data_IF_556619133747
#
_entry.id   IF_556619133747
#
_cell.length_a   1.000
_cell.length_b   1.000
_cell.length_c   1.000
_cell.angle_alpha   90.00
_cell.angle_beta   90.00
_cell.angle_gamma   90.00
#
_symmetry.space_group_name_H-M   'P 1'
#
loop_
_entity.id
_entity.type
_entity.pdbx_description
1 polymer ?
#
# COMPACT_ATOMS: atom_id res chain seq x y z
N UNK A 1 -50.23 -9.81 -2.19
CA UNK A 1 -48.83 -11.25 -1.94
C UNK A 1 -47.27 -11.40 -2.68
N UNK A 2 -47.94 -11.58 -3.88
CA UNK A 2 -46.98 -12.34 -4.95
C UNK A 2 -45.90 -10.76 -5.30
N UNK A 3 -46.30 -9.85 -5.23
CA UNK A 3 -45.21 -8.44 -5.84
C UNK A 3 -44.69 -8.14 -4.20
N UNK A 4 -44.98 -8.37 -3.12
CA UNK A 4 -44.29 -7.46 -2.33
C UNK A 4 -43.25 -9.08 -1.88
N UNK A 5 -43.40 -10.26 -2.17
CA UNK A 5 -42.61 -11.03 -2.22
C UNK A 5 -41.46 -11.26 -3.29
N UNK A 6 -42.07 -10.02 -4.31
CA UNK A 6 -41.12 -10.42 -5.42
C UNK A 6 -40.18 -9.14 -4.82
N UNK A 7 -40.13 -8.13 -4.66
CA UNK A 7 -39.94 -6.73 -4.24
C UNK A 7 -38.77 -7.29 -3.18
N UNK A 8 -39.29 -8.11 -1.86
CA UNK A 8 -38.62 -8.70 -1.00
C UNK A 8 -37.53 -9.25 -1.46
N UNK A 9 -37.49 -9.91 -2.41
CA UNK A 9 -36.30 -11.46 -3.17
C UNK A 9 -35.10 -9.98 -3.68
N UNK A 10 -35.94 -8.99 -4.37
CA UNK A 10 -34.88 -8.74 -5.34
C UNK A 10 -33.83 -7.77 -4.43
N UNK A 11 -34.43 -7.21 -3.17
CA UNK A 11 -33.57 -6.12 -2.39
C UNK A 11 -32.70 -7.05 -1.43
N UNK A 12 -32.44 -8.20 -1.55
CA UNK A 12 -31.84 -9.39 -0.33
C UNK A 12 -30.55 -9.46 -1.54
N UNK A 13 -31.03 -9.80 -2.79
CA UNK A 13 -30.06 -9.70 -3.98
C UNK A 13 -28.89 -8.76 -4.09
N UNK A 14 -29.20 -7.16 -3.75
CA UNK A 14 -28.26 -6.44 -3.97
C UNK A 14 -27.35 -6.19 -2.51
N UNK A 15 -27.04 -7.01 -1.68
CA UNK A 15 -26.31 -6.78 -0.35
C UNK A 15 -24.78 -7.41 -0.64
N UNK A 16 -24.62 -7.89 -1.89
CA UNK A 16 -23.19 -8.94 -1.66
C UNK A 16 -22.16 -8.28 -2.13
N UNK A 17 -20.51 -8.12 -1.70
CA UNK A 17 -19.19 -7.68 -2.27
C UNK A 17 -19.60 -5.93 -2.53
N UNK A 18 -18.59 -5.58 -1.81
CA UNK A 18 -17.45 -4.37 -2.07
C UNK A 18 -17.50 -3.99 -2.70
N UNK A 19 -17.50 -2.77 -3.12
CA UNK A 19 -17.63 -2.41 -4.52
C UNK A 19 -16.44 -1.53 -4.68
N UNK A 20 -15.43 -1.41 -5.96
CA UNK A 20 -14.22 -0.08 -6.04
C UNK A 20 -14.07 0.91 -4.98
N UNK A 21 -15.26 1.75 -5.40
CA UNK A 21 -15.69 2.73 -4.97
C UNK A 21 -16.01 3.14 -3.09
N UNK A 22 -16.64 1.68 -2.44
CA UNK A 22 -16.64 1.91 -1.36
C UNK A 22 -15.30 1.84 -0.84
N UNK A 23 -14.29 1.00 -1.69
CA UNK A 23 -13.29 0.12 -1.11
C UNK A 23 -12.47 1.54 -1.27
N UNK A 24 -12.19 2.66 -2.27
CA UNK A 24 -11.57 3.64 -2.20
C UNK A 24 -12.15 4.59 -1.24
N UNK A 25 -13.02 4.76 -0.95
CA UNK A 25 -13.52 5.51 0.62
C UNK A 25 -13.17 4.67 1.86
N UNK A 26 -12.88 3.82 1.75
CA UNK A 26 -12.16 2.82 3.09
C UNK A 26 -10.54 3.40 2.70
N UNK A 27 -9.52 3.73 1.76
CA UNK A 27 -8.49 3.74 1.63
C UNK A 27 -8.20 5.14 1.32
N UNK A 28 -8.79 5.86 1.08
CA UNK A 28 -8.14 7.58 0.47
C UNK A 28 -8.46 8.22 1.94
N UNK A 29 -9.27 8.44 3.19
CA UNK A 29 -8.61 9.43 4.26
C UNK A 29 -7.72 8.63 5.17
N UNK A 30 -7.21 7.38 5.01
CA UNK A 30 -5.58 6.83 5.59
C UNK A 30 -4.55 7.11 5.08
N UNK A 31 -4.77 7.98 3.56
CA UNK A 31 -3.15 8.30 2.94
C UNK A 31 -3.23 9.87 2.43
N UNK A 32 -4.42 10.82 3.13
CA UNK A 32 -4.55 12.08 3.14
C UNK A 32 -3.95 12.81 4.40
N UNK A 33 -2.55 13.04 4.07
CA UNK A 33 -1.56 13.17 5.08
C UNK A 33 -0.92 14.63 5.37
N UNK A 34 -1.18 15.38 5.97
CA UNK A 34 -0.92 17.24 6.14
C UNK A 34 0.49 16.80 5.86
N UNK A 35 1.33 17.10 4.58
CA UNK A 35 2.68 17.12 4.29
C UNK A 35 3.55 18.15 5.27
N UNK A 36 4.39 17.91 6.34
CA UNK A 36 5.02 18.88 6.85
C UNK A 36 6.59 18.91 5.58
N UNK A 37 6.48 19.73 4.92
CA UNK A 37 8.40 19.58 3.91
C UNK A 37 9.14 20.36 5.02
N UNK A 38 10.24 19.38 5.56
CA UNK A 38 11.75 19.94 5.69
C UNK A 38 12.72 19.69 4.54
N UNK A 39 12.89 20.87 4.70
CA UNK A 39 13.92 21.01 3.81
C UNK A 39 15.68 20.73 4.77
N UNK A 40 16.58 20.23 3.75
CA UNK A 40 17.91 19.90 4.25
C UNK A 40 18.62 20.93 2.96
N UNK A 41 20.03 21.58 3.59
CA UNK A 41 20.82 22.14 2.19
C UNK A 41 21.40 21.19 1.75
N UNK A 42 22.12 20.12 2.48
CA UNK A 42 22.81 18.99 1.98
C UNK A 42 22.24 17.88 1.56
N UNK A 43 21.12 17.86 1.80
CA UNK A 43 20.75 16.20 1.09
C UNK A 43 19.44 16.65 0.32
N UNK A 44 19.40 16.39 -1.24
CA UNK A 44 17.81 16.51 -1.83
C UNK A 44 17.28 14.97 -2.38
N UNK A 45 15.90 14.64 -2.10
CA UNK A 45 15.72 13.97 -2.68
C UNK A 45 14.59 14.04 -3.95
N UNK A 46 14.76 13.18 -4.87
CA UNK A 46 14.30 13.50 -6.02
C UNK A 46 13.18 12.25 -6.25
N UNK A 47 12.00 12.77 -6.42
CA UNK A 47 10.85 11.82 -6.59
C UNK A 47 9.90 11.78 -8.12
N UNK A 48 10.97 12.41 -8.97
CA UNK A 48 10.33 12.15 -10.26
C UNK A 48 10.51 11.09 -11.19
N UNK A 49 11.23 10.10 -10.67
CA UNK A 49 11.36 8.73 -11.27
C UNK A 49 10.17 7.87 -10.48
N UNK A 50 9.16 8.43 -9.97
CA UNK A 50 8.23 7.83 -9.75
C UNK A 50 6.82 8.00 -10.77
N UNK A 51 6.29 7.04 -11.21
CA UNK A 51 4.64 7.26 -11.79
C UNK A 51 3.80 8.62 -10.98
N UNK A 52 3.89 9.63 -11.80
CA UNK A 52 2.53 10.60 -11.34
C UNK A 52 1.96 10.15 -11.44
N UNK A 53 0.21 9.53 -11.26
CA UNK A 53 -1.20 9.13 -11.25
C UNK A 53 -2.22 10.37 -11.48
N UNK A 54 -3.13 10.40 -11.89
CA UNK A 54 -4.36 11.54 -11.81
C UNK A 54 -5.02 10.86 -10.40
N UNK A 55 -4.70 11.48 -9.20
CA UNK A 55 -5.68 11.16 -8.00
C UNK A 55 -5.25 10.57 -6.78
N UNK A 56 -5.19 10.61 -5.51
CA UNK A 56 -4.80 10.06 -4.56
C UNK A 56 -4.60 8.41 -4.93
N UNK A 57 -5.85 8.14 -5.01
CA UNK A 57 -5.74 6.45 -4.40
C UNK A 57 -6.79 5.51 -6.07
N UNK A 58 -6.24 4.54 -6.58
CA UNK A 58 -7.41 4.20 -7.88
C UNK A 58 -7.78 2.70 -7.51
N UNK A 59 -8.76 2.04 -7.14
CA UNK A 59 -9.47 1.08 -6.78
C UNK A 59 -9.32 0.77 -8.29
N UNK A 60 -9.34 -0.45 -8.79
CA UNK A 60 -9.39 -0.96 -10.30
C UNK A 60 -9.92 -2.48 -9.42
N UNK A 61 -11.46 -3.28 -10.21
CA UNK A 61 -11.84 -4.27 -9.62
C UNK A 61 -11.06 -5.74 -10.80
N UNK A 62 -10.44 -6.58 -10.20
CA UNK A 62 -9.73 -7.36 -10.81
C UNK A 62 -10.34 -8.84 -11.24
N UNK A 63 -11.22 -9.28 -10.29
CA UNK A 63 -12.56 -9.97 -10.28
C UNK A 63 -13.54 -9.82 -9.59
N UNK A 64 -14.88 -10.34 -9.76
CA UNK A 64 -15.85 -10.41 -9.60
C UNK A 64 -17.10 -11.20 -9.93
N UNK A 65 -17.04 -12.16 -9.42
CA UNK A 65 -18.09 -13.20 -10.08
C UNK A 65 -19.21 -13.73 -8.64
N UNK A 66 -20.04 -13.75 -8.89
CA UNK A 66 -21.33 -14.65 -7.89
C UNK A 66 -22.10 -15.39 -8.54
N UNK A 67 -21.83 -16.62 -8.39
CA UNK A 67 -22.94 -17.95 -8.44
C UNK A 67 -23.49 -18.37 -6.89
N UNK A 68 -25.18 -17.87 -7.87
CA UNK A 68 -26.55 -18.18 -6.69
C UNK A 68 -26.76 -19.39 -7.37
N UNK A 69 -26.28 -20.73 -7.06
CA UNK A 69 -27.15 -22.25 -7.23
C UNK A 69 -28.14 -22.35 -5.67
N UNK A 70 -28.90 -23.43 -5.81
CA UNK A 70 -30.24 -23.23 -4.72
C UNK A 70 -29.28 -23.88 -3.62
N UNK A 71 -27.77 -25.11 -3.70
CA UNK A 71 -27.76 -25.49 -2.61
C UNK A 71 -26.38 -25.37 -2.49
N UNK A 72 -25.11 -24.27 -3.52
CA UNK A 72 -24.28 -24.04 -4.11
C UNK A 72 -24.02 -22.33 -4.28
N UNK A 73 -23.42 -21.53 -3.46
CA UNK A 73 -23.58 -20.40 -3.44
C UNK A 73 -21.51 -19.78 -3.58
N UNK A 74 -20.96 -19.49 -4.63
CA UNK A 74 -19.59 -18.89 -4.82
C UNK A 74 -19.65 -17.39 -5.05
N UNK A 75 -19.13 -16.82 -4.75
CA UNK A 75 -18.09 -15.66 -4.52
C UNK A 75 -16.70 -15.27 -4.68
N UNK A 76 -16.33 -14.30 -5.64
CA UNK A 76 -14.93 -14.20 -5.61
C UNK A 76 -14.76 -12.37 -6.22
N UNK A 77 -14.43 -11.82 -5.21
CA UNK A 77 -14.18 -10.22 -5.61
C UNK A 77 -12.86 -10.23 -5.18
N UNK A 78 -12.12 -9.10 -5.94
CA UNK A 78 -10.74 -8.99 -5.69
C UNK A 78 -10.17 -7.30 -6.77
N UNK A 79 -9.90 -6.57 -5.44
CA UNK A 79 -9.56 -5.54 -6.02
C UNK A 79 -8.19 -4.93 -5.98
N UNK A 80 -7.66 -4.45 -6.86
CA UNK A 80 -6.26 -4.31 -6.86
C UNK A 80 -6.28 -1.95 -6.34
N UNK A 81 -5.68 -1.96 -5.56
CA UNK A 81 -5.34 -0.78 -4.95
C UNK A 81 -4.44 -0.37 -4.88
N UNK A 82 -4.21 0.96 -5.96
CA UNK A 82 -3.10 1.40 -6.28
C UNK A 82 -3.03 3.12 -5.74
N UNK A 83 -2.33 3.46 -4.64
CA UNK A 83 -2.01 4.38 -3.98
C UNK A 83 -0.99 5.41 -5.27
N UNK A 84 -1.32 6.62 -5.46
CA UNK A 84 -0.40 7.61 -6.06
C UNK A 84 1.28 7.40 -5.57
N UNK A 85 2.24 6.42 -5.97
CA UNK A 85 3.83 6.34 -5.90
C UNK A 85 4.07 7.61 -5.15
N UNK A 86 3.89 9.11 -5.61
CA UNK A 86 4.63 9.96 -5.10
C UNK A 86 4.01 10.63 -3.56
N UNK A 87 2.64 10.21 -3.32
CA UNK A 87 2.17 10.22 -1.63
C UNK A 87 3.38 9.15 -0.57
N UNK A 88 3.56 7.87 -1.56
CA UNK A 88 4.03 7.33 -1.21
C UNK A 88 5.63 7.55 -0.86
N UNK A 89 6.61 8.04 -1.95
CA UNK A 89 7.62 8.45 -2.04
C UNK A 89 7.89 10.02 -0.87
N UNK A 90 6.74 10.63 -0.93
CA UNK A 90 7.02 11.65 0.34
C UNK A 90 6.37 11.88 1.57
N UNK A 91 6.35 10.55 1.66
CA UNK A 91 6.46 9.66 3.06
C UNK A 91 7.89 8.70 3.47
N UNK A 92 8.35 8.87 2.41
CA UNK A 92 10.12 8.06 2.60
C UNK A 92 10.56 8.84 2.94
N UNK A 93 10.30 10.61 2.08
CA UNK A 93 11.03 11.50 2.23
C UNK A 93 11.38 11.98 3.72
N UNK A 94 10.19 12.03 4.05
CA UNK A 94 9.67 12.41 5.54
C UNK A 94 10.30 11.57 7.00
N UNK A 95 10.26 10.09 6.48
CA UNK A 95 10.90 8.93 7.29
C UNK A 95 12.56 9.03 7.29
N UNK A 96 13.31 9.42 5.48
CA UNK A 96 14.39 9.54 5.63
C UNK A 96 15.16 10.59 6.24
N UNK A 97 14.68 11.67 6.13
CA UNK A 97 15.09 13.19 6.80
C UNK A 97 14.82 12.53 8.38
N UNK A 98 13.81 11.84 9.12
CA UNK A 98 13.54 11.72 10.34
C UNK A 98 15.23 10.86 10.67
N UNK A 99 14.99 9.69 9.96
CA UNK A 99 16.22 8.61 10.09
C UNK A 99 17.46 9.25 10.28
N UNK A 100 17.72 10.01 9.26
CA UNK A 100 19.13 11.05 8.85
C UNK A 100 19.32 11.62 10.23
N UNK A 101 18.53 12.44 10.66
CA UNK A 101 18.81 13.27 12.06
C UNK A 101 18.98 12.34 13.43
N UNK A 102 18.22 11.31 13.27
CA UNK A 102 18.24 10.31 14.50
C UNK A 102 19.91 9.83 14.50
N UNK A 103 20.26 9.47 13.08
CA UNK A 103 21.52 8.65 13.45
C UNK A 103 22.48 9.58 12.88
N UNK A 104 22.85 10.96 12.67
CA UNK A 104 23.55 12.10 12.52
C UNK A 104 24.40 11.91 11.36
N UNK A 105 23.89 11.84 9.84
CA UNK A 105 23.88 11.75 8.39
C UNK A 105 24.90 12.78 7.91
N UNK A 106 24.23 14.25 8.37
CA UNK A 106 24.59 15.45 8.31
C UNK A 106 25.78 15.65 8.24
N UNK A 107 26.47 14.69 10.10
CA UNK A 107 27.84 15.37 10.47
C UNK A 107 28.75 14.19 9.67
N UNK A 108 28.06 12.92 9.35
CA UNK A 108 28.79 12.08 8.39
C UNK A 108 29.54 12.54 7.38
N UNK A 109 28.05 13.52 6.82
CA UNK A 109 28.47 13.83 4.94
C UNK A 109 29.92 14.55 5.32
N UNK A 110 30.49 15.97 6.52
CA UNK A 110 31.34 16.34 6.50
C UNK A 110 31.27 17.53 5.01
N UNK A 111 30.21 18.26 5.19
CA UNK A 111 29.90 19.21 3.73
C UNK A 111 29.76 18.90 2.95
N UNK A 112 29.31 17.62 2.46
CA UNK A 112 29.13 16.66 1.12
C UNK A 112 27.98 17.24 1.07
N UNK A 113 27.42 17.19 -0.18
CA UNK A 113 25.96 16.74 -0.83
C UNK A 113 25.36 15.74 -1.12
N UNK A 114 24.38 15.23 -0.81
CA UNK A 114 23.70 13.57 -1.24
C UNK A 114 22.49 14.06 -2.13
N UNK A 115 22.60 13.07 -3.49
CA UNK A 115 21.49 13.76 -4.43
C UNK A 115 21.07 12.24 -4.00
N UNK A 116 19.66 12.02 -3.97
CA UNK A 116 18.86 10.67 -3.86
C UNK A 116 17.64 10.67 -4.93
N UNK A 117 17.65 9.60 -5.53
CA UNK A 117 16.65 9.48 -6.78
C UNK A 117 15.94 8.39 -6.67
N UNK A 118 14.42 8.24 -5.94
CA UNK A 118 13.64 7.07 -5.54
C UNK A 118 13.03 6.46 -6.97
N UNK A 119 13.51 5.26 -7.37
CA UNK A 119 13.31 4.98 -8.64
C UNK A 119 11.79 3.84 -8.60
N UNK A 120 12.02 3.13 -7.20
CA UNK A 120 11.04 2.36 -7.08
C UNK A 120 10.29 2.12 -5.58
N UNK A 121 9.22 2.02 -5.22
CA UNK A 121 8.15 2.21 -3.89
C UNK A 121 7.45 1.08 -4.17
N UNK A 122 7.25 0.55 -3.39
CA UNK A 122 5.13 -0.15 -2.95
C UNK A 122 4.66 1.02 -3.00
N UNK A 123 3.46 0.91 -3.95
CA UNK A 123 2.38 1.72 -4.13
C UNK A 123 0.98 1.25 -4.14
N UNK A 124 1.41 -0.43 -4.78
CA UNK A 124 -0.41 -0.94 -4.54
C UNK A 124 -0.63 -2.44 -3.51
N UNK A 125 -1.78 -2.69 -3.71
CA UNK A 125 -1.57 -3.86 -2.61
C UNK A 125 -3.30 -4.60 -3.28
N UNK A 126 -3.33 -5.89 -3.35
CA UNK A 126 -4.41 -6.46 -3.61
C UNK A 126 -5.53 -7.41 -2.48
N UNK A 127 -6.22 -6.93 -3.07
CA UNK A 127 -7.45 -7.36 -1.50
C UNK A 127 -8.46 -8.46 -2.20
N UNK A 128 -8.49 -9.51 -1.79
CA UNK A 128 -9.55 -10.59 -2.53
C UNK A 128 -10.09 -10.93 -1.20
N UNK A 129 -11.57 -11.12 -1.57
CA UNK A 129 -12.63 -12.04 -0.94
C UNK A 129 -13.34 -13.16 -1.54
N UNK A 130 -13.05 -14.23 -1.37
CA UNK A 130 -13.84 -15.15 -1.64
C UNK A 130 -14.17 -16.59 -1.03
N UNK A 131 -14.97 -17.40 -1.32
CA UNK A 131 -15.68 -18.32 -0.82
C UNK A 131 -16.98 -18.57 -1.54
N UNK A 132 -16.93 -19.72 -0.80
CA UNK A 132 -18.63 -20.64 -0.96
C UNK A 132 -19.05 -21.20 -0.18
N UNK A 133 -20.67 -21.28 0.24
CA UNK A 133 -21.28 -22.12 0.79
C UNK A 133 -22.16 -23.11 0.05
N UNK A 134 -22.21 -24.02 1.07
CA UNK A 134 -23.26 -25.51 0.69
C UNK A 134 -24.14 -25.14 0.96
N UNK A 135 -25.27 -25.32 1.23
CA UNK A 135 -26.69 -25.32 1.37
C UNK A 135 -27.15 -26.89 1.57
N UNK A 136 -27.16 -27.26 3.00
CA UNK A 136 -28.11 -28.79 3.22
C UNK A 136 -29.66 -28.10 3.98
N UNK A 137 -30.10 -29.01 3.66
CA UNK A 137 -31.94 -28.41 4.64
C UNK A 137 -32.01 -28.49 5.92
N UNK A 138 -30.49 -28.88 6.29
CA UNK A 138 -30.79 -28.30 8.10
C UNK A 138 -29.52 -27.78 8.61
N UNK A 139 -28.61 -27.55 7.70
CA UNK A 139 -27.41 -26.46 7.79
C UNK A 139 -26.85 -26.30 6.34
N UNK A 140 -26.03 -25.43 6.66
CA UNK A 140 -24.46 -24.82 5.48
C UNK A 140 -23.28 -25.17 6.37
N UNK A 141 -22.39 -24.90 5.03
CA UNK A 141 -21.20 -25.05 6.02
C UNK A 141 -21.05 -23.88 4.50
N UNK A 142 -19.82 -22.89 5.38
CA UNK A 142 -19.24 -21.85 4.87
C UNK A 142 -17.51 -22.19 4.64
N UNK A 143 -17.17 -21.98 3.32
CA UNK A 143 -15.19 -21.53 3.57
C UNK A 143 -15.44 -20.16 2.59
N UNK A 144 -14.38 -19.35 3.83
CA UNK A 144 -14.17 -18.23 3.42
C UNK A 144 -12.78 -17.69 3.66
N UNK A 145 -12.54 -16.62 2.73
CA UNK A 145 -11.10 -15.94 2.64
C UNK A 145 -11.06 -14.69 2.10
N UNK A 146 -11.00 -13.93 3.20
CA UNK A 146 -10.66 -12.54 3.05
C UNK A 146 -9.27 -11.94 3.60
N UNK A 147 -8.48 -11.54 2.52
CA UNK A 147 -7.16 -11.40 2.58
C UNK A 147 -6.77 -10.07 2.04
N UNK A 148 -5.34 -9.58 2.08
CA UNK A 148 -4.75 -8.37 1.49
C UNK A 148 -3.63 -8.96 1.21
N UNK A 149 -3.29 -8.55 -0.10
CA UNK A 149 -2.15 -9.26 -0.55
C UNK A 149 -0.94 -8.31 -0.70
N UNK A 150 0.44 -7.80 -0.48
CA UNK A 150 1.03 -6.73 -0.39
C UNK A 150 1.83 -6.97 -2.08
N UNK A 151 2.04 -5.54 -2.65
CA UNK A 151 3.02 -5.89 -3.80
C UNK A 151 4.07 -6.03 -3.35
N UNK A 152 4.65 -7.20 -4.52
CA UNK A 152 5.62 -7.60 -4.22
C UNK A 152 7.38 -6.68 -5.04
N UNK A 153 7.16 -5.57 -4.06
CA UNK A 153 8.26 -4.54 -5.22
C UNK A 153 9.09 -3.57 -3.50
N UNK A 154 10.28 -4.31 -3.95
CA UNK A 154 11.30 -3.58 -3.01
C UNK A 154 11.36 -2.04 -3.37
N UNK A 155 12.24 -1.67 -2.27
CA UNK A 155 12.30 0.24 -2.34
C UNK A 155 13.53 0.20 -2.88
N UNK A 156 13.52 0.81 -4.33
CA UNK A 156 15.37 1.06 -4.96
C UNK A 156 15.63 2.78 -4.89
N UNK A 157 16.84 3.02 -4.61
CA UNK A 157 17.21 4.03 -4.48
C UNK A 157 18.59 4.60 -5.02
N UNK A 158 18.66 5.44 -6.25
CA UNK A 158 20.43 5.74 -6.40
C UNK A 158 20.18 6.95 -5.92
N UNK A 159 21.62 7.02 -5.50
CA UNK A 159 22.52 8.05 -4.43
C UNK A 159 23.79 8.94 -5.38
N UNK A 160 24.08 9.86 -5.33
CA UNK A 160 24.81 10.40 -5.94
C UNK A 160 25.56 11.44 -4.70
N UNK A 161 26.73 11.34 -4.47
CA UNK A 161 27.37 11.94 -3.16
C UNK A 161 28.62 12.95 -4.11
N UNK A 162 28.38 14.26 -3.75
CA UNK A 162 29.50 15.43 -3.96
C UNK A 162 29.97 16.56 -3.47
N UNK A 163 30.84 17.07 -3.67
CA UNK A 163 31.77 18.08 -3.01
C UNK A 163 32.25 18.85 -4.01
N UNK A 164 31.89 19.93 -3.62
CA UNK A 164 32.55 20.93 -4.62
C UNK A 164 32.13 21.24 -6.13
N UNK A 165 30.79 20.37 -6.42
CA UNK A 165 30.70 19.82 -7.61
C UNK A 165 31.16 19.23 -8.74
N UNK A 166 31.85 17.98 -7.59
CA UNK A 166 32.31 16.85 -8.42
C UNK A 166 32.02 15.84 -7.56
N UNK A 167 31.50 14.32 -8.36
CA UNK A 167 31.11 13.31 -8.03
C UNK A 167 31.88 12.36 -7.40
N UNK A 168 31.98 12.26 -6.14
CA UNK A 168 33.44 11.28 -4.91
C UNK A 168 32.40 9.54 -5.56
N UNK A 169 31.12 9.72 -5.10
CA UNK A 169 30.69 8.12 -5.03
C UNK A 169 28.92 8.53 -6.07
N UNK A 170 28.67 7.43 -6.35
CA UNK A 170 27.33 7.24 -6.81
C UNK A 170 27.21 5.51 -6.80
N UNK A 171 25.68 5.16 -6.03
CA UNK A 171 25.62 4.08 -6.05
C UNK A 171 24.15 3.37 -6.02
N UNK A 172 23.54 2.31 -5.96
CA UNK A 172 22.43 2.05 -5.86
C UNK A 172 21.76 1.25 -4.22
N UNK A 173 20.84 1.56 -3.75
CA UNK A 173 20.25 0.81 -2.30
C UNK A 173 19.30 0.50 -2.36
N UNK A 174 18.99 -1.12 -2.13
CA UNK A 174 17.82 -1.69 -2.13
C UNK A 174 17.52 -2.29 -0.57
N UNK A 175 16.21 -1.87 -0.16
CA UNK A 175 15.62 -2.51 0.88
C UNK A 175 14.31 -3.51 0.36
N UNK A 176 14.53 -4.40 1.03
CA UNK A 176 13.63 -5.68 0.16
C UNK A 176 12.12 -5.77 1.00
N UNK A 177 11.01 -5.61 0.41
CA UNK A 177 9.90 -5.98 0.89
C UNK A 177 9.16 -7.46 1.45
N UNK A 178 9.97 -7.71 2.57
CA UNK A 178 9.22 -8.86 3.26
C UNK A 178 7.81 -9.43 3.41
N UNK A 179 6.82 -8.22 3.40
CA UNK A 179 5.42 -8.97 3.34
C UNK A 179 4.25 -9.59 2.70
N UNK A 180 3.82 -10.10 4.42
CA UNK A 180 3.57 -11.38 3.86
C UNK A 180 1.85 -10.80 3.73
N UNK A 181 1.13 -11.45 3.05
CA UNK A 181 -0.60 -11.11 2.90
C UNK A 181 -0.89 -11.35 4.59
N UNK A 182 -1.92 -10.69 4.25
CA UNK A 182 -2.59 -10.49 5.98
C UNK A 182 -3.90 -10.86 5.43
N UNK A 183 -4.63 -11.82 6.16
CA UNK A 183 -5.63 -12.54 6.23
C UNK A 183 -6.78 -11.94 7.63
N UNK A 184 -7.89 -11.84 7.11
CA UNK A 184 -8.56 -11.54 8.17
C UNK A 184 -9.37 -12.34 8.83
N UNK A 185 -9.88 -12.17 9.85
CA UNK A 185 -10.46 -13.08 10.74
C UNK A 185 -11.37 -13.21 11.77
N UNK A 186 -12.03 -11.72 11.95
CA UNK A 186 -12.91 -11.18 12.64
C UNK A 186 -13.28 -9.83 12.57
N UNK A 187 -12.44 -9.03 11.86
CA UNK A 187 -12.31 -7.93 11.66
C UNK A 187 -13.33 -7.28 10.57
N UNK A 188 -14.13 -5.75 10.78
CA UNK A 188 -15.26 -5.72 9.74
C UNK A 188 -13.75 -5.12 8.25
N UNK A 189 -14.53 -5.74 7.11
CA UNK A 189 -13.71 -5.19 5.37
C UNK A 189 -12.75 -3.93 5.93
N UNK A 190 -13.85 -2.89 6.74
CA UNK A 190 -13.38 -1.70 6.45
C UNK A 190 -12.17 -1.19 8.09
N UNK A 191 -12.16 -1.53 8.82
CA UNK A 191 -11.20 -2.17 9.95
C UNK A 191 -9.78 -2.89 9.44
N UNK A 192 -10.23 -3.69 8.82
CA UNK A 192 -9.27 -4.51 8.31
C UNK A 192 -8.28 -4.12 7.12
N UNK A 193 -8.80 -3.30 6.33
CA UNK A 193 -8.21 -2.54 5.43
C UNK A 193 -7.37 -1.81 6.31
N UNK A 194 -8.29 -0.91 6.77
CA UNK A 194 -7.31 0.42 8.02
C UNK A 194 -5.86 -0.35 8.33
N UNK A 195 -6.21 -1.12 9.10
CA UNK A 195 -5.35 -2.15 10.06
C UNK A 195 -4.23 -2.38 8.96
N UNK A 196 -4.10 -3.16 8.00
CA UNK A 196 -3.01 -3.35 6.58
C UNK A 196 -2.30 -1.75 6.42
N UNK A 197 -3.62 -0.88 5.98
CA UNK A 197 -2.75 0.25 5.87
C UNK A 197 -1.83 0.73 6.95
N UNK A 198 -2.15 0.95 7.76
CA UNK A 198 -1.55 1.29 8.95
C UNK A 198 0.15 -0.04 8.77
N UNK A 199 0.01 -1.06 8.70
CA UNK A 199 1.35 -2.15 8.74
C UNK A 199 2.23 -1.72 7.56
N UNK A 200 1.39 -1.37 6.44
CA UNK A 200 1.97 -0.67 5.05
C UNK A 200 2.90 0.56 5.44
N UNK A 201 2.31 1.51 5.88
CA UNK A 201 3.33 3.00 6.20
C UNK A 201 4.01 2.60 7.30
N UNK A 202 4.02 1.37 8.19
CA UNK A 202 5.22 0.90 9.26
C UNK A 202 6.52 0.55 8.67
N UNK A 203 5.91 -0.34 7.66
CA UNK A 203 7.04 -1.19 6.96
C UNK A 203 7.59 -0.68 5.74
N UNK A 204 6.90 0.40 5.41
CA UNK A 204 7.90 1.88 4.23
C UNK A 204 8.65 2.32 5.27
N UNK A 205 8.04 2.86 6.64
CA UNK A 205 9.12 3.42 7.27
C UNK A 205 10.31 2.59 7.85
N UNK A 206 10.43 1.46 8.58
CA UNK A 206 11.10 0.36 8.34
C UNK A 206 12.13 0.46 7.24
N UNK A 207 11.86 -0.27 5.62
CA UNK A 207 12.57 0.25 4.35
C UNK A 207 13.07 1.19 4.44
N UNK A 208 12.72 2.31 4.99
CA UNK A 208 13.19 3.42 4.23
C UNK A 208 14.74 3.98 5.83
N UNK A 209 14.29 3.12 7.06
CA UNK A 209 15.72 3.06 7.83
C UNK A 209 16.44 2.13 7.17
N UNK A 210 16.19 1.11 6.67
CA UNK A 210 17.35 0.29 5.80
C UNK A 210 18.20 1.15 4.74
N UNK A 211 17.51 1.80 4.16
CA UNK A 211 18.22 2.84 2.90
C UNK A 211 19.13 3.88 4.11
N UNK A 212 18.63 4.29 4.82
CA UNK A 212 19.26 5.10 5.61
C UNK A 212 20.85 4.44 6.10
N UNK A 213 20.70 3.07 6.82
CA UNK A 213 21.34 2.51 7.32
C UNK A 213 22.56 1.99 6.29
N UNK A 214 21.84 1.39 5.27
CA UNK A 214 22.95 1.39 4.39
C UNK A 214 23.54 2.35 3.71
N UNK A 215 23.21 4.08 3.46
CA UNK A 215 23.69 4.96 3.02
C UNK A 215 25.12 5.39 3.86
N UNK A 216 24.98 5.17 5.23
CA UNK A 216 25.76 5.72 6.23
C UNK A 216 26.90 4.47 5.77
N UNK A 217 26.78 3.06 5.54
CA UNK A 217 28.06 2.48 5.45
C UNK A 217 28.84 2.99 3.99
N UNK A 218 27.95 3.81 3.10
CA UNK A 218 28.71 4.02 1.69
C UNK A 218 29.06 5.39 1.44
N UNK A 219 29.00 6.29 2.71
CA UNK A 219 29.58 7.88 2.78
C UNK A 219 30.35 7.74 3.98
#
# INVERSE_FOLDING_TARGET
MKQIILSIFTILFITSCIGTKRFTGFVDPKFQYKQISQTRDNITIDLTGLENTNGTIKSTKVKSQFVPAILYWQWNNTIKCEVNPTIVGQSFEEYFLQYSDSLSVQDKLQGRKIELKVEKIPSSFVYTHRGNSIIFIIAYTVNELEAIFPQEQDIVVSYKLTQDGSVLKEGKLTASNKSQPLKNVWKSTKKFTWLYIDQFKQKNKTMTKEIVEKLITEI
#
